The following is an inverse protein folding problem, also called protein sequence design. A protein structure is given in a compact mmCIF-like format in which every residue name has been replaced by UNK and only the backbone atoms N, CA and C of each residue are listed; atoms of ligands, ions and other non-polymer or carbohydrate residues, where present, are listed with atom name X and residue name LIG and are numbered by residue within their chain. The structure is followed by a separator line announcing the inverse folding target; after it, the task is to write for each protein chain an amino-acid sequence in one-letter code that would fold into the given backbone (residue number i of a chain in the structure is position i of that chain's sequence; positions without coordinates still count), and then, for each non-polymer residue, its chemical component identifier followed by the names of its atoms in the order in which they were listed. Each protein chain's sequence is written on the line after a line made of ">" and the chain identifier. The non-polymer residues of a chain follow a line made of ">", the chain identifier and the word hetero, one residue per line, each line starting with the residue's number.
data_IF_285112212833
#
_entry.id   IF_285112212833
#
_cell.length_a   1.000
_cell.length_b   1.000
_cell.length_c   1.000
_cell.angle_alpha   90.00
_cell.angle_beta   90.00
_cell.angle_gamma   90.00
#
_symmetry.space_group_name_H-M   'P 1'
#
loop_
_entity.id
_entity.type
_entity.pdbx_description
1 polymer ?
#
# COMPACT_ATOMS: atom_id res chain seq x y z
N UNK A 1 11.22 -9.23 34.28
CA UNK A 1 9.61 -10.26 34.21
C UNK A 1 10.32 -10.80 32.31
N UNK A 2 10.29 -12.14 32.76
CA UNK A 2 9.88 -12.73 30.79
C UNK A 2 8.91 -12.07 29.93
N UNK A 3 9.56 -11.62 28.99
CA UNK A 3 8.80 -10.51 28.21
C UNK A 3 7.85 -11.82 27.59
N UNK A 4 7.00 -11.71 27.13
CA UNK A 4 6.26 -12.89 26.68
C UNK A 4 6.19 -12.37 25.02
N UNK A 5 6.31 -13.55 24.61
CA UNK A 5 6.70 -14.08 22.42
C UNK A 5 5.04 -13.58 22.44
N UNK A 6 4.92 -13.00 21.33
CA UNK A 6 3.64 -13.15 20.77
C UNK A 6 3.52 -13.70 19.30
N UNK A 7 2.21 -14.16 18.95
CA UNK A 7 2.33 -15.10 17.94
C UNK A 7 1.99 -13.58 16.39
N UNK A 8 3.09 -14.82 15.53
CA UNK A 8 2.97 -13.84 14.33
C UNK A 8 2.49 -14.66 12.90
N UNK A 9 2.49 -14.04 12.08
CA UNK A 9 1.79 -15.18 10.48
C UNK A 9 2.75 -13.91 9.37
N UNK A 10 3.69 -14.64 9.21
CA UNK A 10 4.11 -13.61 7.80
C UNK A 10 3.10 -14.49 6.53
N UNK A 11 3.04 -13.52 5.83
CA UNK A 11 1.96 -13.21 4.60
C UNK A 11 3.00 -12.80 3.44
N UNK A 12 2.17 -12.59 2.16
CA UNK A 12 2.36 -12.33 0.82
C UNK A 12 0.88 -11.61 0.41
N UNK A 13 1.15 -10.71 0.29
CA UNK A 13 -0.21 -10.10 -0.36
C UNK A 13 0.35 -9.51 -2.03
N UNK A 14 0.20 -10.24 -3.14
CA UNK A 14 0.73 -9.53 -4.43
C UNK A 14 2.24 -9.38 -4.33
N UNK A 15 2.84 -9.64 -3.75
CA UNK A 15 4.00 -9.48 -3.64
C UNK A 15 4.66 -8.44 -2.63
N UNK A 16 3.73 -7.91 -1.67
CA UNK A 16 3.62 -7.29 -0.31
C UNK A 16 4.60 -7.64 0.86
N UNK A 17 5.65 -7.68 1.90
CA UNK A 17 5.91 -8.91 2.07
C UNK A 17 5.24 -8.42 3.64
N UNK A 18 4.45 -8.89 4.48
CA UNK A 18 4.01 -8.35 5.68
C UNK A 18 4.15 -9.85 6.74
N UNK A 19 4.21 -8.96 7.66
CA UNK A 19 4.22 -9.76 9.55
C UNK A 19 2.64 -9.10 9.86
N UNK A 20 1.73 -9.91 10.57
CA UNK A 20 0.83 -9.51 11.21
C UNK A 20 1.12 -10.26 12.64
N UNK A 21 1.19 -9.70 13.61
CA UNK A 21 1.17 -9.49 14.89
C UNK A 21 0.13 -9.77 15.96
N UNK A 22 -0.18 -10.57 16.76
CA UNK A 22 -1.49 -10.41 17.84
C UNK A 22 -0.56 -10.45 18.92
N UNK A 23 -1.47 -8.83 19.20
CA UNK A 23 -0.50 -8.37 20.62
C UNK A 23 -1.63 -7.85 21.03
N UNK A 24 -3.28 -8.86 21.06
CA UNK A 24 -4.33 -8.75 21.71
C UNK A 24 -4.24 -8.57 23.06
N UNK A 25 -3.61 -9.73 23.92
CA UNK A 25 -3.60 -10.30 24.73
C UNK A 25 -2.17 -10.39 25.37
N UNK A 26 -1.21 -8.87 24.77
CA UNK A 26 -0.49 -8.62 25.98
C UNK A 26 -0.57 -7.10 25.78
N UNK A 27 0.19 -6.24 26.94
CA UNK A 27 0.33 -4.86 26.93
C UNK A 27 1.32 -4.30 26.34
N UNK A 28 2.56 -5.17 25.65
CA UNK A 28 3.62 -4.77 25.15
C UNK A 28 3.50 -4.33 23.60
N UNK A 29 4.36 -3.51 23.25
CA UNK A 29 4.46 -3.18 21.70
C UNK A 29 5.34 -3.73 21.16
N UNK A 30 5.58 -3.90 19.75
CA UNK A 30 6.52 -4.26 18.91
C UNK A 30 7.49 -2.42 18.89
N UNK A 31 8.64 -3.06 19.29
CA UNK A 31 9.66 -1.71 19.23
C UNK A 31 10.34 -1.72 17.68
N UNK A 32 10.58 -0.67 17.50
CA UNK A 32 11.50 -0.30 16.51
C UNK A 32 12.92 -0.86 15.97
N UNK A 33 13.56 -1.63 17.05
CA UNK A 33 14.45 -2.01 17.65
C UNK A 33 14.25 -3.63 16.92
N UNK A 34 12.78 -4.33 17.27
CA UNK A 34 11.93 -5.45 16.69
C UNK A 34 12.40 -5.33 15.73
N UNK A 35 11.26 -4.51 14.93
CA UNK A 35 11.31 -4.43 13.81
C UNK A 35 12.33 -4.00 12.70
N UNK A 36 13.25 -3.59 13.19
CA UNK A 36 14.39 -3.65 12.41
C UNK A 36 15.17 -4.99 12.70
N UNK A 37 15.26 -5.30 13.80
CA UNK A 37 16.14 -7.04 13.67
C UNK A 37 15.37 -7.94 13.04
N UNK A 38 13.64 -7.77 12.76
CA UNK A 38 13.03 -8.95 12.02
C UNK A 38 13.19 -8.49 10.67
N UNK A 39 13.27 -7.14 10.11
CA UNK A 39 14.05 -6.88 8.65
C UNK A 39 15.64 -7.68 8.16
N UNK A 40 15.98 -7.49 9.18
CA UNK A 40 17.53 -7.91 8.86
C UNK A 40 17.31 -9.58 9.04
N UNK A 41 16.53 -10.52 9.13
CA UNK A 41 16.91 -11.51 9.00
C UNK A 41 16.06 -12.09 7.31
N UNK A 42 16.50 -12.75 6.57
CA UNK A 42 16.55 -13.39 5.83
C UNK A 42 14.81 -13.88 5.63
N UNK A 43 14.84 -14.77 6.55
CA UNK A 43 13.47 -15.59 6.83
C UNK A 43 11.94 -14.63 7.34
N UNK A 44 12.62 -13.84 8.00
CA UNK A 44 10.93 -12.65 7.95
C UNK A 44 11.07 -11.04 8.00
N UNK A 45 11.90 -11.07 6.72
CA UNK A 45 12.08 -9.69 6.12
C UNK A 45 10.88 -9.52 5.56
N UNK A 46 10.46 -8.28 5.96
CA UNK A 46 9.13 -7.74 5.65
C UNK A 46 8.90 -6.27 5.00
N UNK A 47 8.04 -5.87 4.37
CA UNK A 47 7.59 -4.40 4.19
C UNK A 47 6.96 -4.09 5.22
N UNK A 48 5.93 -4.32 5.85
CA UNK A 48 5.53 -3.32 7.07
C UNK A 48 5.17 -4.70 8.16
N UNK A 49 4.70 -4.11 9.38
CA UNK A 49 3.84 -5.32 10.67
C UNK A 49 3.18 -4.40 10.55
N UNK A 50 1.95 -5.40 10.92
CA UNK A 50 0.27 -4.90 11.06
C UNK A 50 0.39 -5.62 12.73
N UNK A 51 0.14 -4.94 13.58
CA UNK A 51 0.48 -4.52 14.87
C UNK A 51 -0.99 -5.16 15.14
N UNK A 52 -1.81 -6.05 15.96
CA UNK A 52 -3.22 -6.15 16.08
C UNK A 52 -3.85 -6.21 17.15
N UNK A 53 -4.15 -5.21 18.00
CA UNK A 53 -4.45 -5.21 19.37
C UNK A 53 -6.09 -5.01 19.41
N UNK A 54 -6.42 -5.01 21.22
CA UNK A 54 -7.43 -5.16 21.38
C UNK A 54 -8.09 -3.66 20.96
N UNK A 55 -9.55 -3.95 20.54
CA UNK A 55 -10.40 -2.66 20.26
C UNK A 55 -10.88 -1.79 21.16
N UNK A 56 -10.04 -0.67 21.26
CA UNK A 56 -10.34 0.62 22.27
C UNK A 56 -11.77 1.54 22.03
N UNK A 57 -12.75 0.85 20.92
CA UNK A 57 -14.21 1.28 20.71
C UNK A 57 -14.62 0.46 20.23
N UNK A 58 -16.11 0.16 20.82
CA UNK A 58 -17.30 -0.71 20.79
C UNK A 58 -17.62 -1.06 19.09
N UNK A 59 -18.18 -1.96 18.34
CA UNK A 59 -18.13 -1.96 16.96
C UNK A 59 -17.03 -2.06 16.23
N UNK A 60 -15.74 -1.93 16.52
CA UNK A 60 -14.26 -2.20 16.15
C UNK A 60 -13.76 -3.56 16.57
N UNK A 61 -13.31 -3.89 15.23
CA UNK A 61 -12.97 -5.12 15.26
C UNK A 61 -11.63 -5.65 15.85
N UNK A 62 -10.62 -5.00 15.32
CA UNK A 62 -8.91 -4.25 15.72
C UNK A 62 -8.61 -3.02 16.12
N UNK A 63 -8.08 -3.05 17.19
CA UNK A 63 -7.14 -1.33 16.39
C UNK A 63 -5.83 -2.15 15.84
N UNK A 64 -5.43 -1.48 14.74
CA UNK A 64 -4.47 -1.53 14.04
C UNK A 64 -3.30 -0.48 13.88
N UNK A 65 -1.52 -1.33 14.58
CA UNK A 65 -0.24 0.18 14.35
C UNK A 65 0.24 -0.65 13.40
N UNK A 66 0.94 0.18 12.35
CA UNK A 66 1.40 -0.34 11.25
C UNK A 66 3.18 0.24 11.85
N UNK A 67 4.29 -1.10 11.48
CA UNK A 67 5.41 -0.20 11.47
C UNK A 67 5.64 -0.68 10.05
N UNK A 68 6.94 0.01 9.37
CA UNK A 68 7.52 -0.22 8.76
C UNK A 68 9.28 -0.84 8.70
N UNK A 69 9.93 -1.23 8.06
CA UNK A 69 11.07 -2.17 8.03
C UNK A 69 12.52 -1.67 8.62
N UNK A 70 12.37 0.18 9.10
CA UNK A 70 13.06 1.27 9.67
C UNK A 70 12.79 1.06 11.11
N UNK A 71 11.47 0.44 11.67
CA UNK A 71 10.60 0.73 12.59
C UNK A 71 10.05 1.36 13.29
N UNK A 72 9.74 2.71 11.92
CA UNK A 72 8.90 3.92 11.76
C UNK A 72 7.30 3.55 11.78
N UNK A 73 6.29 4.43 12.35
CA UNK A 73 4.73 4.48 12.11
C UNK A 73 4.68 4.77 10.25
N UNK A 74 3.84 3.57 10.26
CA UNK A 74 2.94 4.16 8.66
C UNK A 74 1.45 4.29 9.04
N UNK A 75 0.75 5.23 8.42
CA UNK A 75 -0.19 5.40 8.35
C UNK A 75 -1.56 4.89 7.96
N UNK A 76 -1.05 4.11 6.68
CA UNK A 76 -2.17 3.02 5.87
C UNK A 76 -1.21 1.75 5.12
N UNK A 77 -1.55 0.75 5.17
CA UNK A 77 -1.14 -0.09 4.45
C UNK A 77 -2.46 -1.19 3.87
N UNK A 78 -2.88 -1.27 2.65
CA UNK A 78 -4.52 -1.72 2.24
C UNK A 78 -4.07 -2.98 1.98
N UNK A 79 -2.94 -3.49 1.71
CA UNK A 79 -2.09 -4.96 1.46
C UNK A 79 -2.01 -5.27 3.05
N UNK A 80 -1.62 -4.72 3.89
CA UNK A 80 -1.12 -5.44 5.18
C UNK A 80 -2.49 -5.50 5.84
N UNK A 81 -3.61 -4.80 5.70
CA UNK A 81 -5.03 -4.84 6.01
C UNK A 81 -5.96 -6.48 5.57
N UNK A 82 -5.39 -6.36 4.31
CA UNK A 82 -6.17 -7.85 3.48
C UNK A 82 -5.30 -9.48 4.29
N UNK A 83 -4.09 -9.16 5.04
CA UNK A 83 -3.50 -9.96 5.87
C UNK A 83 -3.82 -10.06 7.23
N UNK A 84 -4.37 -9.17 7.43
CA UNK A 84 -5.16 -9.09 8.97
C UNK A 84 -6.77 -9.15 8.93
N UNK A 85 -6.95 -9.34 7.86
CA UNK A 85 -8.58 -10.06 7.49
C UNK A 85 -8.65 -10.70 7.12
N UNK A 86 -7.47 -12.19 6.38
CA UNK A 86 -7.52 -13.16 6.23
C UNK A 86 -7.02 -14.02 7.64
N UNK A 87 -6.15 -13.61 7.81
CA UNK A 87 -5.58 -14.18 9.34
C UNK A 87 -7.07 -14.19 10.56
N UNK A 88 -7.31 -13.17 10.44
CA UNK A 88 -9.14 -12.80 11.20
C UNK A 88 -9.97 -13.60 11.27
N UNK A 89 -10.11 -13.95 9.86
CA UNK A 89 -11.34 -14.96 9.42
C UNK A 89 -11.48 -16.25 9.94
N UNK A 90 -10.22 -16.49 9.59
CA UNK A 90 -9.55 -17.89 9.93
C UNK A 90 -10.19 -18.38 11.24
N UNK A 91 -9.93 -17.27 12.58
CA UNK A 91 -10.37 -17.42 13.77
C UNK A 91 -11.66 -17.09 14.03
N UNK A 92 -12.73 -16.41 13.24
CA UNK A 92 -13.43 -16.03 13.48
C UNK A 92 -14.69 -15.22 11.98
N UNK A 93 -14.98 -16.19 11.42
CA UNK A 93 -15.48 -16.14 10.20
C UNK A 93 -16.58 -15.14 10.05
N UNK A 94 -16.61 -13.94 9.41
CA UNK A 94 -17.33 -13.31 9.16
C UNK A 94 -17.17 -12.39 7.24
N UNK A 95 -17.96 -11.52 6.84
CA UNK A 95 -17.87 -11.24 5.36
C UNK A 95 -17.92 -9.70 5.87
N UNK A 96 -17.74 -9.03 6.53
CA UNK A 96 -17.16 -7.85 6.99
C UNK A 96 -16.16 -7.23 7.86
N UNK A 97 -15.21 -6.53 7.98
CA UNK A 97 -14.54 -6.21 8.91
C UNK A 97 -14.16 -4.84 9.09
N UNK A 98 -14.18 -3.98 10.41
CA UNK A 98 -14.48 -2.91 10.57
C UNK A 98 -12.51 -2.97 11.68
N UNK A 99 -11.55 -1.93 11.26
CA UNK A 99 -10.32 -1.77 11.94
C UNK A 99 -10.08 -0.23 12.29
N UNK A 100 -9.61 -0.19 13.39
CA UNK A 100 -8.99 1.43 13.33
C UNK A 100 -7.60 1.70 13.78
N UNK A 101 -7.28 2.43 12.60
CA UNK A 101 -5.89 2.51 12.55
C UNK A 101 -5.42 4.26 12.99
N UNK A 102 -4.59 4.82 12.51
CA UNK A 102 -3.95 6.00 12.45
C UNK A 102 -5.02 6.75 12.27
N UNK A 103 -5.25 6.89 10.66
CA UNK A 103 -5.96 8.07 10.19
C UNK A 103 -7.58 7.88 10.38
N UNK A 104 -8.05 6.87 10.79
CA UNK A 104 -9.39 6.45 11.07
C UNK A 104 -9.80 4.98 10.92
N UNK A 105 -11.03 4.81 10.50
CA UNK A 105 -12.13 3.81 10.73
C UNK A 105 -11.78 3.14 9.39
N UNK A 106 -11.10 1.89 9.22
CA UNK A 106 -11.11 1.07 7.60
C UNK A 106 -11.87 0.49 7.79
N UNK A 107 -12.74 0.23 6.79
CA UNK A 107 -13.54 -1.03 6.45
C UNK A 107 -12.89 -2.12 5.35
N UNK A 108 -13.22 -3.46 5.51
CA UNK A 108 -12.91 -4.69 4.37
C UNK A 108 -14.09 -5.93 4.15
N UNK A 109 -14.19 -6.11 3.12
CA UNK A 109 -14.90 -7.80 3.07
C UNK A 109 -14.29 -8.72 2.54
N UNK A 110 -14.68 -9.86 2.97
CA UNK A 110 -14.14 -10.96 2.96
C UNK A 110 -14.74 -11.90 2.05
N UNK A 111 -14.45 -12.28 0.84
CA UNK A 111 -15.48 -13.20 0.19
C UNK A 111 -14.27 -14.48 -0.09
N UNK A 112 -13.09 -14.22 -0.17
CA UNK A 112 -12.08 -15.48 -0.04
C UNK A 112 -11.01 -14.91 0.37
N UNK A 113 -9.57 -15.99 0.35
CA UNK A 113 -8.25 -15.82 0.71
C UNK A 113 -7.66 -14.55 -0.80
N UNK A 114 -8.38 -15.06 -2.09
CA UNK A 114 -7.88 -14.75 -2.83
C UNK A 114 -8.87 -13.44 -3.10
N UNK A 115 -9.93 -13.26 -2.34
CA UNK A 115 -10.73 -11.63 -3.14
C UNK A 115 -10.87 -10.96 -1.57
N UNK A 116 -10.11 -10.54 -0.75
CA UNK A 116 -10.42 -9.18 0.13
C UNK A 116 -10.38 -7.90 -0.69
N UNK A 117 -11.70 -8.01 0.20
CA UNK A 117 -11.45 -5.65 -0.47
C UNK A 117 -11.52 -5.30 0.27
N UNK A 118 -10.19 -4.20 0.09
CA UNK A 118 -10.20 -2.91 1.46
C UNK A 118 -10.59 -1.70 0.73
N UNK A 119 -11.37 -0.79 1.63
CA UNK A 119 -12.25 0.53 1.51
C UNK A 119 -11.23 0.87 1.50
N UNK A 120 -10.19 1.89 0.46
CA UNK A 120 -9.55 2.99 0.67
C UNK A 120 -9.72 4.12 0.27
N UNK A 121 -10.99 5.04 0.56
CA UNK A 121 -11.66 5.95 0.98
C UNK A 121 -11.72 7.00 -0.65
N UNK A 122 -11.61 7.99 -0.13
CA UNK A 122 -12.23 9.19 -1.35
C UNK A 122 -11.15 9.52 -1.84
N UNK A 123 -10.71 9.21 -2.74
CA UNK A 123 -9.79 10.15 -3.79
C UNK A 123 -9.47 11.67 -3.27
N UNK A 124 -8.42 12.38 -3.08
CA UNK A 124 -8.00 13.91 -3.47
C UNK A 124 -7.22 14.06 -4.87
N UNK A 125 -8.18 15.50 -5.46
CA UNK A 125 -7.41 16.17 -6.58
C UNK A 125 -6.89 17.54 -6.78
N UNK A 126 -7.64 18.00 -5.32
CA UNK A 126 -6.96 19.54 -5.20
C UNK A 126 -5.59 19.59 -5.13
N UNK A 127 -4.85 20.54 -5.64
CA UNK A 127 -3.45 20.60 -5.48
C UNK A 127 -3.00 20.95 -4.16
N UNK A 128 -3.62 21.52 -3.47
CA UNK A 128 -3.25 21.78 -1.81
C UNK A 128 -3.36 20.56 -1.10
N UNK A 129 -4.50 19.43 -1.55
CA UNK A 129 -5.09 18.25 -1.13
C UNK A 129 -3.59 16.87 -1.37
N UNK A 130 -3.13 17.48 -2.90
CA UNK A 130 -1.83 16.22 -3.29
C UNK A 130 -0.73 17.02 -2.66
N UNK A 131 -0.73 17.64 -1.83
CA UNK A 131 0.25 19.07 -1.53
C UNK A 131 1.04 19.17 -2.62
N UNK A 132 0.90 20.38 -3.67
CA UNK A 132 1.39 20.35 -4.71
C UNK A 132 1.81 21.93 -3.76
N UNK A 133 3.24 22.48 -4.51
CA UNK A 133 4.19 23.51 -4.66
C UNK A 133 3.05 24.56 -4.73
N UNK A 134 2.40 24.82 -5.65
CA UNK A 134 1.98 25.52 -6.48
C UNK A 134 0.44 25.26 -6.67
N UNK A 135 -0.51 25.94 -7.29
CA UNK A 135 -1.89 25.82 -7.79
C UNK A 135 -1.73 25.21 -9.49
N UNK A 136 -2.30 24.36 -9.73
CA UNK A 136 -2.68 23.58 -10.94
C UNK A 136 -3.96 23.34 -10.76
N UNK A 137 -4.63 23.84 -11.71
CA UNK A 137 -6.31 23.82 -12.17
C UNK A 137 -6.39 22.79 -13.08
N UNK A 138 -5.89 21.73 -13.04
CA UNK A 138 -5.91 20.41 -13.72
C UNK A 138 -4.65 19.48 -13.53
N UNK A 139 -5.29 18.73 -12.22
CA UNK A 139 -4.03 17.51 -11.76
C UNK A 139 -4.38 16.42 -12.98
N UNK A 140 -5.11 16.42 -13.84
CA UNK A 140 -5.18 15.37 -14.28
C UNK A 140 -3.77 15.58 -15.53
N UNK A 141 -3.34 16.35 -15.10
CA UNK A 141 -1.80 16.71 -16.06
C UNK A 141 -1.31 17.79 -15.84
N UNK A 142 0.09 17.25 -14.94
CA UNK A 142 0.70 18.92 -14.28
C UNK A 142 1.75 18.98 -15.85
N UNK A 143 2.71 20.34 -15.68
CA UNK A 143 3.99 20.37 -16.31
C UNK A 143 4.94 20.00 -15.54
N UNK A 144 5.34 18.61 -15.89
CA UNK A 144 6.57 17.94 -15.05
C UNK A 144 6.67 16.89 -16.37
N UNK A 145 8.11 16.84 -16.60
CA UNK A 145 8.68 15.72 -17.90
C UNK A 145 9.81 15.43 -17.22
N UNK A 146 10.07 14.20 -17.84
CA UNK A 146 11.32 13.19 -17.80
C UNK A 146 12.06 13.86 -19.43
N UNK A 147 13.26 13.96 -19.01
CA UNK A 147 14.23 13.94 -20.28
C UNK A 147 14.38 15.39 -20.89
N UNK A 148 15.12 15.08 -22.00
CA UNK A 148 15.17 16.95 -23.00
C UNK A 148 13.78 17.64 -23.37
N UNK A 149 13.76 18.58 -23.02
CA UNK A 149 12.70 20.01 -23.24
C UNK A 149 12.09 19.57 -24.63
N UNK A 150 12.62 19.43 -25.83
CA UNK A 150 12.10 19.16 -26.75
C UNK A 150 11.65 17.95 -27.27
N UNK A 151 11.99 16.60 -26.41
CA UNK A 151 11.98 15.13 -26.84
C UNK A 151 11.97 14.34 -25.56
N UNK A 152 10.77 14.60 -24.23
CA UNK A 152 10.58 14.43 -23.31
C UNK A 152 10.56 13.05 -23.32
N UNK A 153 11.36 11.78 -22.71
CA UNK A 153 10.86 10.17 -22.51
C UNK A 153 9.58 10.28 -21.77
N UNK A 154 9.58 11.29 -20.95
CA UNK A 154 7.82 10.68 -19.48
C UNK A 154 7.59 12.70 -19.60
N UNK A 155 6.17 12.92 -19.63
CA UNK A 155 5.70 14.34 -19.76
C UNK A 155 4.02 13.74 -18.98
N UNK A 156 3.47 15.65 -18.55
CA UNK A 156 2.14 15.31 -17.99
C UNK A 156 1.74 14.35 -17.47
N UNK A 157 2.66 13.96 -16.00
CA UNK A 157 1.70 13.02 -15.50
C UNK A 157 0.47 13.75 -14.58
N UNK A 158 -0.67 12.68 -14.09
CA UNK A 158 -1.43 13.00 -13.28
C UNK A 158 -1.05 12.68 -12.27
N UNK A 159 -2.24 13.50 -11.14
CA UNK A 159 -1.67 13.33 -10.04
C UNK A 159 -2.60 13.70 -8.98
N UNK A 160 -2.74 12.43 -7.96
CA UNK A 160 -3.81 12.60 -6.87
C UNK A 160 -3.20 12.16 -5.67
N UNK A 161 -4.29 12.19 -4.52
CA UNK A 161 -4.09 11.58 -2.69
C UNK A 161 -4.92 10.78 -2.60
N UNK A 162 -4.56 9.68 -2.20
CA UNK A 162 -4.87 8.48 -2.01
C UNK A 162 -4.61 7.62 -0.61
N UNK A 163 -4.55 9.19 0.14
CA UNK A 163 -3.82 8.68 1.82
C UNK A 163 -2.36 9.57 1.59
N UNK A 164 -2.13 9.26 0.44
CA UNK A 164 -0.29 10.03 0.30
C UNK A 164 -0.36 10.22 -1.20
N UNK A 165 0.73 11.23 -1.41
CA UNK A 165 0.57 12.17 -2.92
C UNK A 165 1.12 10.79 -4.08
N UNK A 166 0.65 10.70 -5.19
CA UNK A 166 0.84 9.84 -5.87
C UNK A 166 1.28 10.83 -7.18
N UNK A 167 2.49 10.61 -8.24
CA UNK A 167 2.55 10.78 -9.59
C UNK A 167 2.54 9.99 -10.71
N UNK A 168 1.82 10.08 -11.58
CA UNK A 168 1.80 8.61 -12.42
C UNK A 168 1.72 9.45 -13.79
N UNK A 169 3.00 8.93 -14.58
CA UNK A 169 3.17 9.20 -16.15
C UNK A 169 2.80 8.13 -17.01
N UNK A 170 1.84 8.53 -17.70
CA UNK A 170 1.42 7.49 -18.55
C UNK A 170 2.36 7.08 -20.06
N UNK A 171 2.82 6.20 -20.05
CA UNK A 171 3.77 5.62 -21.08
C UNK A 171 2.75 4.90 -22.31
N UNK A 172 3.41 5.19 -23.28
CA UNK A 172 3.09 4.38 -24.64
C UNK A 172 3.43 3.01 -24.83
N UNK A 173 4.54 3.00 -24.52
CA UNK A 173 5.26 1.53 -24.35
C UNK A 173 4.92 0.40 -23.11
N UNK A 174 5.64 -0.53 -22.93
CA UNK A 174 5.82 -1.41 -21.67
C UNK A 174 7.02 -0.40 -20.89
N UNK A 175 6.33 -0.77 -19.56
CA UNK A 175 6.53 -0.07 -18.65
C UNK A 175 8.14 -0.06 -17.84
N UNK A 176 8.32 -1.44 -18.38
CA UNK A 176 10.00 -1.62 -18.32
C UNK A 176 10.99 -1.53 -18.73
N UNK A 177 10.52 -0.81 -20.03
CA UNK A 177 11.45 0.39 -21.02
C UNK A 177 12.29 1.47 -20.26
N UNK A 178 11.52 2.03 -18.89
CA UNK A 178 11.75 3.15 -18.40
C UNK A 178 12.97 3.12 -17.34
N UNK A 179 13.52 3.95 -17.31
CA UNK A 179 14.61 3.37 -16.35
C UNK A 179 14.31 4.46 -14.74
N UNK A 180 13.59 4.00 -14.17
CA UNK A 180 12.39 4.02 -13.02
C UNK A 180 13.15 4.63 -12.05
N UNK A 181 14.65 3.18 -11.47
CA UNK A 181 15.25 4.11 -10.65
C UNK A 181 16.20 4.74 -10.81
N UNK A 182 16.36 5.91 -12.22
CA UNK A 182 17.25 6.81 -12.47
C UNK A 182 16.05 8.05 -12.16
N UNK A 183 15.06 8.16 -12.79
CA UNK A 183 13.86 8.79 -12.30
C UNK A 183 13.00 8.88 -11.12
N UNK A 184 13.17 7.99 -10.68
CA UNK A 184 11.94 7.93 -9.53
C UNK A 184 12.50 8.58 -8.35
N UNK A 185 14.00 8.57 -7.77
CA UNK A 185 14.78 9.56 -6.78
C UNK A 185 14.71 10.92 -6.84
N UNK A 186 14.84 11.17 -8.12
CA UNK A 186 14.73 12.79 -8.51
C UNK A 186 13.45 13.34 -8.58
N UNK A 187 12.49 12.19 -8.83
CA UNK A 187 11.23 12.86 -8.64
C UNK A 187 10.55 12.98 -7.83
N UNK A 188 10.56 11.63 -6.90
CA UNK A 188 10.47 11.85 -5.17
C UNK A 188 10.88 13.25 -4.84
N UNK A 189 11.74 13.97 -5.07
CA UNK A 189 12.17 14.89 -4.37
C UNK A 189 12.24 16.38 -5.35
N UNK A 190 11.57 16.37 -6.26
CA UNK A 190 11.44 17.25 -6.95
C UNK A 190 10.68 18.63 -6.26
N UNK A 191 11.07 19.77 -6.38
CA UNK A 191 10.37 21.00 -6.08
C UNK A 191 8.60 20.42 -5.74
N UNK A 192 7.94 20.70 -6.94
CA UNK A 192 6.86 20.79 -7.24
C UNK A 192 5.93 19.43 -6.10
N UNK A 193 6.93 18.57 -5.70
CA UNK A 193 6.25 17.80 -4.05
C UNK A 193 7.30 18.01 -3.16
N UNK A 194 6.52 19.13 -2.18
CA UNK A 194 7.25 19.35 -1.20
C UNK A 194 7.49 18.33 -0.19
N UNK A 195 6.34 17.66 0.31
CA UNK A 195 6.46 16.24 0.57
C UNK A 195 6.47 15.28 0.29
N UNK A 196 7.25 15.34 -0.98
CA UNK A 196 7.67 13.82 -1.72
C UNK A 196 6.56 13.15 -2.17
N UNK A 197 6.56 12.81 -3.32
CA UNK A 197 5.83 11.99 -3.30
C UNK A 197 6.29 10.65 -4.54
N UNK A 198 5.33 9.88 -4.33
CA UNK A 198 5.38 8.09 -5.07
C UNK A 198 4.77 8.47 -6.72
N UNK A 199 6.22 7.87 -7.15
CA UNK A 199 6.13 7.74 -8.90
C UNK A 199 5.88 6.71 -9.42
N UNK A 200 5.36 6.64 -10.01
CA UNK A 200 4.46 5.95 -10.93
C UNK A 200 4.81 5.68 -12.68
N UNK A 201 5.04 5.00 -13.30
CA UNK A 201 4.71 4.62 -14.54
C UNK A 201 3.70 3.46 -15.25
N UNK A 202 2.81 4.21 -15.68
CA UNK A 202 1.50 3.56 -15.95
C UNK A 202 1.34 3.42 -17.60
N UNK A 203 1.15 1.88 -18.33
CA UNK A 203 0.58 1.51 -19.70
C UNK A 203 -0.97 1.14 -19.32
N UNK A 204 -1.61 1.99 -19.77
CA UNK A 204 -2.89 1.51 -20.17
C UNK A 204 -3.21 0.36 -21.23
N UNK A 205 -2.92 -0.88 -21.09
CA UNK A 205 -3.24 -1.69 -22.21
C UNK A 205 -4.92 -2.42 -22.82
N UNK A 206 -5.87 -1.53 -21.77
CA UNK A 206 -7.35 -1.39 -22.32
C UNK A 206 -8.26 -0.84 -21.27
N UNK A 207 -9.21 -0.70 -21.77
CA UNK A 207 -9.91 -0.03 -20.52
C UNK A 207 -10.55 -0.40 -19.61
N UNK A 208 -10.28 -2.28 -19.42
CA UNK A 208 -10.02 -2.64 -18.30
C UNK A 208 -8.83 -3.23 -17.21
N UNK A 209 -7.65 -2.73 -17.97
CA UNK A 209 -6.19 -3.05 -17.54
C UNK A 209 -5.46 -2.31 -17.53
N UNK A 210 -4.37 -1.99 -16.52
CA UNK A 210 -2.96 -1.32 -16.34
C UNK A 210 -1.82 -1.90 -15.86
N UNK A 211 -0.63 -1.69 -16.37
CA UNK A 211 0.11 -2.29 -16.04
C UNK A 211 1.21 -1.57 -15.18
N UNK A 212 1.51 -1.51 -14.14
CA UNK A 212 1.89 -0.58 -13.32
C UNK A 212 2.99 -0.99 -13.04
N UNK A 213 4.28 0.18 -12.80
CA UNK A 213 5.72 0.41 -11.63
C UNK A 213 5.76 1.64 -10.83
N UNK A 214 6.26 1.04 -9.72
CA UNK A 214 5.75 2.21 -8.93
C UNK A 214 7.61 2.20 -8.30
N UNK A 215 8.06 3.32 -7.92
CA UNK A 215 9.18 4.07 -6.59
C UNK A 215 8.50 4.77 -5.63
N UNK A 216 8.15 3.92 -4.53
CA UNK A 216 7.88 4.42 -3.45
C UNK A 216 8.30 5.75 -2.67
N UNK A 217 7.95 6.70 -2.31
CA UNK A 217 8.22 7.68 -1.69
C UNK A 217 9.04 7.42 0.10
N UNK A 218 10.18 7.23 0.02
CA UNK A 218 11.04 6.40 0.88
C UNK A 218 11.64 5.27 1.25
N UNK A 219 11.01 4.55 -0.32
CA UNK A 219 11.29 3.09 -0.02
C UNK A 219 11.70 2.55 -1.53
N UNK A 220 11.62 3.27 -2.69
CA UNK A 220 12.69 2.96 -3.93
C UNK A 220 11.22 2.20 -4.59
N UNK A 221 12.27 1.52 -5.29
CA UNK A 221 11.33 0.23 -6.26
C UNK A 221 10.60 -0.57 -5.45
N UNK A 222 9.59 -0.93 -5.50
CA UNK A 222 8.32 -1.78 -4.65
C UNK A 222 8.28 -2.68 -5.77
N UNK A 223 7.60 -4.21 -5.03
CA UNK A 223 7.19 -5.15 -5.84
C UNK A 223 5.60 -5.08 -6.21
N UNK A 224 4.86 -3.88 -4.93
CA UNK A 224 3.70 -3.92 -4.67
C UNK A 224 3.37 -2.98 -4.03
N UNK A 225 2.50 -1.86 -4.61
CA UNK A 225 2.17 -0.55 -3.79
C UNK A 225 0.33 -0.25 -4.46
N UNK A 226 -0.29 -0.75 -3.33
CA UNK A 226 -1.60 -0.46 -3.38
C UNK A 226 -2.40 0.76 -3.69
N UNK A 227 -1.91 2.00 -2.97
CA UNK A 227 -2.34 3.36 -3.31
C UNK A 227 -1.83 3.58 -4.65
N UNK A 228 -0.88 3.08 -4.67
CA UNK A 228 -0.37 3.72 -6.58
C UNK A 228 -1.56 2.81 -7.64
N UNK A 229 -1.90 1.24 -7.77
CA UNK A 229 -2.87 1.21 -7.92
C UNK A 229 -3.76 1.78 -8.13
N UNK A 230 -4.49 2.35 -6.99
CA UNK A 230 -5.47 3.09 -6.93
C UNK A 230 -5.44 4.61 -7.10
N UNK A 231 -4.34 5.06 -7.29
CA UNK A 231 -4.23 6.33 -7.97
C UNK A 231 -4.06 6.64 -9.13
N UNK A 232 -3.27 5.31 -9.80
CA UNK A 232 -3.28 4.65 -11.23
C UNK A 232 -5.15 4.40 -12.47
N UNK A 233 -5.61 3.97 -11.49
CA UNK A 233 -6.99 3.77 -11.95
C UNK A 233 -8.26 5.06 -11.69
N UNK A 234 -8.10 5.95 -10.49
CA UNK A 234 -8.58 7.13 -10.79
C UNK A 234 -8.16 7.67 -11.47
N UNK A 235 -7.15 8.20 -11.48
CA UNK A 235 -6.15 9.20 -12.73
C UNK A 235 -6.66 8.83 -14.21
N UNK A 236 -6.06 7.21 -14.66
CA UNK A 236 -7.00 6.86 -15.74
C UNK A 236 -8.59 7.31 -16.04
N UNK A 237 -9.25 7.22 -15.47
CA UNK A 237 -10.86 7.25 -15.28
C UNK A 237 -10.92 8.67 -15.72
N UNK A 238 -10.27 9.63 -14.62
CA UNK A 238 -10.21 11.13 -14.99
C UNK A 238 -9.88 11.57 -16.28
N UNK A 239 -8.94 10.51 -17.04
CA UNK A 239 -9.02 11.17 -18.73
C UNK A 239 -9.42 9.78 -19.44
N UNK A 240 -10.03 9.39 -18.91
CA UNK A 240 -10.93 8.69 -19.84
C UNK A 240 -10.26 7.55 -20.66
N UNK A 241 -9.34 7.00 -20.11
CA UNK A 241 -8.01 5.55 -20.59
C UNK A 241 -8.99 4.85 -20.27
N UNK A 242 -9.57 4.28 -19.16
CA UNK A 242 -10.49 3.06 -18.26
C UNK A 242 -11.97 3.37 -18.05
N UNK A 243 -12.58 2.14 -17.95
CA UNK A 243 -13.94 2.35 -17.37
C UNK A 243 -13.31 2.26 -15.41
N UNK A 244 -14.48 2.63 -14.66
CA UNK A 244 -14.08 2.73 -12.98
C UNK A 244 -13.66 1.32 -12.72
N UNK A 245 -13.68 0.08 -12.97
CA UNK A 245 -13.06 -0.98 -13.11
C UNK A 245 -11.85 -1.38 -13.81
N UNK A 246 -10.93 -1.55 -13.15
CA UNK A 246 -9.90 -2.18 -14.09
C UNK A 246 -8.84 -3.34 -13.16
N UNK A 247 -8.46 -4.11 -13.44
CA UNK A 247 -7.46 -5.21 -12.93
C UNK A 247 -6.21 -4.13 -13.20
N UNK A 248 -5.28 -3.97 -12.14
CA UNK A 248 -4.02 -3.24 -12.20
C UNK A 248 -2.97 -4.40 -11.89
N UNK A 249 -2.23 -5.07 -12.88
CA UNK A 249 -0.89 -5.92 -12.88
C UNK A 249 0.27 -5.22 -11.97
N UNK A 250 1.16 -5.19 -10.98
CA UNK A 250 2.27 -5.22 -9.99
C UNK A 250 3.29 -5.88 -10.35
N UNK A 251 4.50 -5.63 -10.67
CA UNK A 251 5.44 -6.22 -10.66
C UNK A 251 5.26 -7.63 -9.62
N UNK A 252 4.45 -7.74 -8.55
CA UNK A 252 4.61 -8.73 -7.81
C UNK A 252 2.92 -9.78 -8.05
N UNK A 253 1.98 -9.16 -8.73
CA UNK A 253 0.53 -9.40 -8.95
C UNK A 253 -0.40 -8.63 -8.99
N UNK A 254 -1.43 -9.07 -9.55
CA UNK A 254 -2.45 -8.08 -9.99
C UNK A 254 -3.87 -7.42 -8.68
N UNK A 255 -4.22 -6.64 -8.65
CA UNK A 255 -5.07 -6.00 -7.62
C UNK A 255 -6.49 -5.39 -8.80
N UNK A 256 -7.59 -5.89 -8.29
CA UNK A 256 -8.92 -5.45 -9.31
C UNK A 256 -9.03 -3.81 -8.37
N UNK A 257 -9.28 -2.42 -8.84
CA UNK A 257 -9.45 -1.41 -8.45
C UNK A 257 -10.68 -0.96 -8.87
N UNK A 258 -11.74 -1.14 -8.17
CA UNK A 258 -12.90 -0.05 -8.61
C UNK A 258 -12.96 1.37 -7.90
N UNK A 259 -13.13 1.99 -8.33
CA UNK A 259 -13.67 3.79 -8.09
C UNK A 259 -15.42 4.11 -8.32
N UNK A 260 -16.10 3.59 -7.40
CA UNK A 260 -17.39 3.55 -7.14
C UNK A 260 -17.95 4.92 -7.14
N UNK A 261 -19.26 4.78 -7.58
CA UNK A 261 -20.26 5.58 -8.25
C UNK A 261 -20.44 6.92 -6.36
N UNK A 262 -20.48 6.14 -5.81
CA UNK A 262 -19.67 6.68 -4.00
C UNK A 262 -18.17 7.82 -4.03
N UNK A 263 -17.87 8.04 -5.12
CA UNK A 263 -16.62 8.18 -4.86
C UNK A 263 -15.42 7.44 -4.23
N UNK A 264 -15.79 6.08 -3.46
CA UNK A 264 -14.88 5.72 -2.66
C UNK A 264 -14.06 4.83 -3.58
N UNK A 265 -12.80 4.28 -3.72
CA UNK A 265 -12.23 3.51 -4.12
C UNK A 265 -11.98 2.13 -3.56
N UNK A 266 -12.35 0.82 -4.16
CA UNK A 266 -12.52 0.09 -3.29
C UNK A 266 -10.98 -1.04 -3.70
N UNK A 267 -10.20 -2.17 -3.39
CA UNK A 267 -9.00 -2.73 -3.84
C UNK A 267 -9.18 -3.59 -3.33
N UNK A 268 -9.40 -4.60 -4.30
CA UNK A 268 -9.60 -6.40 -3.78
C UNK A 268 -8.03 -7.33 -4.20
N UNK A 269 -7.93 -7.93 -3.60
CA UNK A 269 -6.64 -8.78 -4.19
C UNK A 269 -6.37 -9.89 -3.30
N UNK A 270 -5.60 -11.06 -3.48
CA UNK A 270 -5.50 -12.29 -2.49
C UNK A 270 -4.15 -11.38 -0.99
N UNK A 271 -4.56 -12.85 -0.17
CA UNK A 271 -3.04 -12.80 0.81
C UNK A 271 -3.27 -14.36 0.84
N UNK A 272 -1.74 -14.35 0.54
CA UNK A 272 -1.46 -15.52 1.10
C UNK A 272 -0.41 -15.91 2.48
N UNK A 273 -0.64 -16.95 2.74
CA UNK A 273 0.08 -17.43 3.71
C UNK A 273 1.33 -18.15 3.32
N UNK A 274 2.41 -17.75 4.63
CA UNK A 274 3.49 -18.67 4.32
C UNK A 274 4.29 -19.35 5.58
N UNK A 275 4.17 -18.46 6.51
CA UNK A 275 4.46 -19.56 7.91
C UNK A 275 4.37 -18.64 9.13
N UNK A 276 3.44 -19.35 10.11
CA UNK A 276 3.39 -18.59 11.75
C UNK A 276 4.81 -18.60 12.54
N UNK A 277 4.72 -18.30 13.88
CA UNK A 277 5.61 -18.33 14.47
C UNK A 277 5.13 -17.35 15.75
N UNK A 278 6.10 -18.01 16.72
CA UNK A 278 6.55 -16.86 18.18
C UNK A 278 7.45 -15.36 18.16
N UNK A 279 6.95 -14.37 17.76
CA UNK A 279 8.15 -13.42 18.44
C UNK A 279 8.54 -12.44 19.51
N UNK A 280 9.36 -12.63 19.92
CA UNK A 280 9.62 -11.15 21.04
C UNK A 280 9.38 -9.94 20.66
N UNK A 281 8.53 -8.67 20.99
CA UNK A 281 8.37 -7.08 20.81
C UNK A 281 9.18 -6.91 21.08
N UNK A 282 10.13 -7.08 21.36
CA UNK A 282 11.55 -6.01 22.21
C UNK A 282 12.41 -6.18 21.63
N UNK A 283 13.00 -7.49 21.35
CA UNK A 283 14.25 -7.86 20.95
C UNK A 283 14.68 -8.23 19.54
N UNK A 284 12.95 -8.87 18.78
CA UNK A 284 12.70 -9.21 17.18
C UNK A 284 13.04 -10.65 17.26
N UNK A 285 13.77 -11.10 18.26
CA UNK A 285 13.95 -12.88 18.41
C UNK A 285 12.54 -13.24 18.06
N UNK A 286 13.15 -14.56 17.11
CA UNK A 286 11.80 -15.01 16.99
C UNK A 286 11.49 -16.97 16.62
N UNK A 287 10.85 -17.40 16.81
CA UNK A 287 10.62 -19.19 16.25
C UNK A 287 9.44 -19.46 15.23
N UNK A 288 9.62 -20.04 14.21
CA UNK A 288 9.04 -20.38 13.21
C UNK A 288 8.01 -22.04 14.16
N UNK A 289 6.87 -22.16 14.15
CA UNK A 289 6.19 -23.09 14.20
C UNK A 289 6.56 -24.06 12.79
N UNK A 290 7.16 -25.18 13.90
CA UNK A 290 7.32 -26.39 12.87
C UNK A 290 5.36 -26.98 12.29
N UNK A 291 5.61 -27.08 10.73
CA UNK A 291 4.67 -27.32 9.71
C UNK A 291 4.20 -28.52 9.97
#
# INVERSE_FOLDING_TARGET
>A
MSEMNVPFWKMNCAGNQIIVADIRETASKISSEAAIALDQNPETKFDQIMEVRKPGTPGVDADIRILNSDGSEAEACGNGTRCVVSWMNKENPKDTWLFRTKPGLLNATYDSDANITVDMGVPKFGWDEIPLEEEFADTTGIELQVGPIDNPVLHTPSVANIGNPHCIFWAPEDVWTYELDRFGPMLEFHPVFPERCNISIANVVSRNHIILRTWERGAGITQACGSAACAALVCAVRKDLTDPVATVTLPGGDLLIEWTENARILMTGPAEFEFAGMLNPVTGEFTREAG
#
